data_IF_129469658416
#
_entry.id   IF_129469658416
#
_cell.length_a   1.000
_cell.length_b   1.000
_cell.length_c   1.000
_cell.angle_alpha   90.00
_cell.angle_beta   90.00
_cell.angle_gamma   90.00
#
_symmetry.space_group_name_H-M   'P 1'
#
loop_
_entity.id
_entity.type
_entity.pdbx_description
1 polymer ?
#
# COMPACT_ATOMS: atom_id res chain seq x y z
N UNK A 1 -54.33 -23.94 29.58
CA UNK A 1 -53.20 -23.54 30.32
C UNK A 1 -51.44 -23.94 30.33
N UNK A 2 -51.26 -25.12 30.65
CA UNK A 2 -49.87 -25.65 30.75
C UNK A 2 -49.47 -25.56 29.07
N UNK A 3 -49.91 -26.30 27.99
CA UNK A 3 -49.46 -26.20 27.00
C UNK A 3 -49.06 -25.14 26.27
N UNK A 4 -50.10 -23.90 26.75
CA UNK A 4 -49.39 -22.48 26.05
C UNK A 4 -48.10 -22.36 26.97
N UNK A 5 -47.92 -22.20 28.38
CA UNK A 5 -46.61 -21.48 29.24
C UNK A 5 -45.55 -22.72 28.85
N UNK A 6 -45.77 -24.41 28.34
CA UNK A 6 -44.95 -24.69 27.43
C UNK A 6 -44.21 -24.12 26.12
N UNK A 7 -44.98 -23.50 25.33
CA UNK A 7 -45.02 -22.88 23.90
C UNK A 7 -44.01 -21.84 24.38
N UNK A 8 -44.43 -20.76 25.17
CA UNK A 8 -44.01 -20.04 25.79
C UNK A 8 -42.64 -19.65 26.00
N UNK A 9 -42.60 -20.68 27.10
CA UNK A 9 -40.89 -21.29 27.32
C UNK A 9 -39.82 -21.63 26.36
N UNK A 10 -40.70 -22.39 25.36
CA UNK A 10 -39.67 -22.86 24.50
C UNK A 10 -39.19 -21.89 23.29
N UNK A 11 -40.07 -21.15 23.32
CA UNK A 11 -39.83 -19.79 22.21
C UNK A 11 -38.97 -18.68 22.90
N UNK A 12 -39.26 -18.50 24.35
CA UNK A 12 -38.22 -17.86 24.79
C UNK A 12 -36.36 -18.53 24.81
N UNK A 13 -36.37 -19.53 24.89
CA UNK A 13 -35.49 -20.23 24.64
C UNK A 13 -34.63 -20.45 23.57
N UNK A 14 -35.49 -20.33 22.25
CA UNK A 14 -35.17 -20.20 20.81
C UNK A 14 -34.46 -18.70 20.78
N UNK A 15 -35.23 -18.11 21.48
CA UNK A 15 -34.80 -16.23 21.40
C UNK A 15 -33.26 -16.17 22.00
N UNK A 16 -33.27 -16.52 22.55
CA UNK A 16 -32.00 -16.67 24.06
C UNK A 16 -30.85 -16.98 23.00
N UNK A 17 -31.14 -18.74 22.40
CA UNK A 17 -29.85 -18.87 21.35
C UNK A 17 -30.18 -17.93 20.59
N UNK A 18 -30.75 -17.74 19.70
CA UNK A 18 -30.37 -16.57 18.48
C UNK A 18 -29.64 -15.21 19.13
N UNK A 19 -30.26 -14.71 20.12
CA UNK A 19 -29.25 -13.38 20.70
C UNK A 19 -27.63 -13.93 20.73
N UNK A 20 -27.54 -15.14 21.37
CA UNK A 20 -25.96 -15.41 21.56
C UNK A 20 -25.55 -15.45 20.28
N UNK A 21 -25.87 -16.44 19.49
CA UNK A 21 -25.45 -16.45 17.76
C UNK A 21 -25.27 -15.24 17.26
N UNK A 22 -26.25 -14.32 17.54
CA UNK A 22 -26.10 -13.10 16.97
C UNK A 22 -24.94 -12.20 17.08
N UNK A 23 -24.86 -12.39 18.75
CA UNK A 23 -24.31 -11.56 19.52
C UNK A 23 -22.25 -12.01 19.37
N UNK A 24 -22.39 -13.12 19.19
CA UNK A 24 -21.03 -13.83 18.65
C UNK A 24 -20.47 -13.32 16.95
N UNK A 25 -21.10 -13.30 16.15
CA UNK A 25 -20.90 -13.39 14.62
C UNK A 25 -20.81 -11.67 14.57
N UNK A 26 -21.26 -10.51 15.42
CA UNK A 26 -21.50 -9.04 15.34
C UNK A 26 -19.92 -9.44 15.77
N UNK A 27 -19.37 -9.55 16.75
CA UNK A 27 -18.39 -9.66 17.47
C UNK A 27 -17.27 -10.19 16.54
N UNK A 28 -17.42 -11.27 15.84
CA UNK A 28 -16.26 -11.87 14.89
C UNK A 28 -15.92 -11.08 13.77
N UNK A 29 -17.35 -9.85 13.01
CA UNK A 29 -17.11 -9.63 12.36
C UNK A 29 -16.18 -8.34 12.64
N UNK A 30 -16.80 -7.46 13.77
CA UNK A 30 -16.28 -6.11 14.42
C UNK A 30 -14.61 -6.65 14.64
N UNK A 31 -14.31 -7.88 15.35
CA UNK A 31 -12.71 -7.70 15.23
C UNK A 31 -11.92 -8.70 13.95
N UNK A 32 -12.89 -8.74 12.93
CA UNK A 32 -11.98 -8.86 11.89
C UNK A 32 -11.93 -7.58 11.06
N UNK A 33 -12.57 -6.72 11.06
CA UNK A 33 -12.72 -5.80 10.13
C UNK A 33 -11.88 -4.60 10.62
N UNK A 34 -11.49 -4.58 12.23
CA UNK A 34 -10.58 -3.81 13.34
C UNK A 34 -9.33 -4.47 12.90
N UNK A 35 -8.87 -6.06 12.27
CA UNK A 35 -7.75 -6.57 11.90
C UNK A 35 -7.33 -5.99 10.56
N UNK A 36 -8.64 -5.74 9.66
CA UNK A 36 -8.28 -5.53 7.83
C UNK A 36 -8.10 -4.28 8.14
N UNK A 37 -8.58 -3.21 9.26
CA UNK A 37 -8.09 -1.87 9.18
C UNK A 37 -6.71 -1.31 9.71
N UNK A 38 -6.44 -2.33 10.64
CA UNK A 38 -5.05 -2.83 11.22
C UNK A 38 -3.99 -2.68 9.84
N UNK A 39 -4.43 -3.86 9.24
CA UNK A 39 -3.05 -4.23 8.19
C UNK A 39 -3.19 -3.30 7.29
N UNK A 40 -4.62 -2.91 6.73
CA UNK A 40 -4.15 -1.36 5.49
C UNK A 40 -3.22 -0.76 6.16
N UNK A 41 -3.97 0.18 7.41
CA UNK A 41 -3.27 0.87 7.92
C UNK A 41 -1.62 0.73 7.86
N UNK A 42 -1.10 -0.78 8.29
CA UNK A 42 0.21 -0.84 8.39
C UNK A 42 0.31 -1.04 6.75
N UNK A 43 0.03 -1.41 5.76
CA UNK A 43 0.69 -1.42 4.81
C UNK A 43 0.68 0.06 4.14
N UNK A 44 -0.29 1.02 3.75
CA UNK A 44 -0.68 2.58 3.94
C UNK A 44 1.02 3.24 4.51
N UNK A 45 1.32 3.15 5.82
CA UNK A 45 2.52 3.19 6.87
C UNK A 45 3.74 2.82 5.68
N UNK A 46 3.82 1.86 5.78
CA UNK A 46 4.92 0.90 4.95
C UNK A 46 5.43 1.66 3.82
N UNK A 47 4.19 1.89 2.85
CA UNK A 47 4.47 2.38 1.62
C UNK A 47 4.68 3.46 1.70
N UNK A 48 4.27 4.52 2.87
CA UNK A 48 5.05 5.84 2.87
C UNK A 48 6.46 6.03 3.11
N UNK A 49 6.58 5.20 4.03
CA UNK A 49 8.00 5.00 4.40
C UNK A 49 9.10 4.24 3.69
N UNK A 50 8.39 3.85 2.84
CA UNK A 50 9.52 3.22 1.42
C UNK A 50 9.84 4.39 0.53
N UNK A 51 8.30 4.98 -0.04
CA UNK A 51 8.55 5.88 -0.64
C UNK A 51 9.45 7.55 -0.14
N UNK A 52 9.27 7.47 1.25
CA UNK A 52 10.40 8.12 1.65
C UNK A 52 11.76 7.58 1.88
N UNK A 53 12.41 6.84 1.81
CA UNK A 53 13.45 6.16 1.41
C UNK A 53 14.07 6.97 0.24
N UNK A 54 12.89 6.24 -0.86
CA UNK A 54 13.50 6.64 -2.58
C UNK A 54 13.39 8.51 -2.94
N UNK A 55 12.54 8.65 -1.68
CA UNK A 55 12.50 10.40 -1.72
C UNK A 55 14.01 11.06 -1.78
N UNK A 56 14.40 10.16 0.00
CA UNK A 56 16.20 10.69 0.30
C UNK A 56 17.02 10.01 -0.65
N UNK A 57 17.16 8.90 -1.03
CA UNK A 57 18.03 8.52 -1.83
C UNK A 57 18.03 9.47 -3.50
N UNK A 58 17.38 10.16 -4.06
CA UNK A 58 17.37 10.78 -4.78
C UNK A 58 17.96 12.32 -4.56
N UNK A 59 18.33 12.41 -3.46
CA UNK A 59 18.72 13.77 -2.77
C UNK A 59 20.10 13.82 -1.64
N UNK A 60 20.92 12.58 -2.16
CA UNK A 60 22.11 12.30 -1.80
C UNK A 60 22.83 11.99 -3.53
N UNK A 61 23.96 11.73 -3.11
CA UNK A 61 24.99 11.69 -4.39
C UNK A 61 24.85 10.12 -4.36
N UNK A 62 23.83 9.70 -5.89
CA UNK A 62 24.38 7.94 -6.24
C UNK A 62 24.84 7.78 -7.03
N UNK A 63 25.80 8.13 -7.52
CA UNK A 63 26.67 8.22 -8.35
C UNK A 63 27.85 7.93 -7.30
N UNK A 64 28.59 8.46 -6.79
CA UNK A 64 29.69 7.84 -5.49
C UNK A 64 29.08 7.02 -4.14
N UNK A 65 27.38 6.70 -4.26
CA UNK A 65 27.16 5.87 -3.14
C UNK A 65 26.37 4.57 -3.81
N UNK A 66 27.09 3.32 -4.08
CA UNK A 66 26.77 1.91 -4.49
C UNK A 66 25.39 1.56 -3.23
N UNK A 67 26.13 1.44 -2.18
CA UNK A 67 24.60 1.13 -0.96
C UNK A 67 23.85 1.88 -1.12
N UNK A 68 23.89 3.51 -1.03
CA UNK A 68 23.03 3.97 -1.23
C UNK A 68 21.64 3.80 -2.57
N UNK A 69 22.27 3.71 -3.28
CA UNK A 69 21.76 3.66 -5.00
C UNK A 69 21.12 2.02 -4.42
N UNK A 70 21.51 0.78 -4.20
CA UNK A 70 21.17 -0.75 -4.03
C UNK A 70 19.76 -0.50 -2.91
N UNK A 71 20.11 0.52 -1.72
CA UNK A 71 18.87 1.18 -0.93
C UNK A 71 17.85 1.65 -1.82
N UNK A 72 17.86 2.87 -2.55
CA UNK A 72 17.08 3.00 -3.29
C UNK A 72 16.19 2.16 -4.36
N UNK A 73 16.96 1.41 -5.04
CA UNK A 73 16.49 -0.14 -5.29
C UNK A 73 15.25 -1.09 -4.55
N UNK A 74 15.78 -1.13 -3.81
CA UNK A 74 15.70 -2.17 -2.48
C UNK A 74 14.44 -1.25 -2.17
N UNK A 75 14.34 -0.16 -1.89
CA UNK A 75 13.08 0.66 -1.27
C UNK A 75 12.02 1.14 -2.49
N UNK A 76 12.39 1.29 -3.55
CA UNK A 76 11.44 0.83 -4.74
C UNK A 76 10.90 -0.14 -5.16
N UNK A 77 11.22 -1.50 -4.99
CA UNK A 77 10.87 -2.88 -4.94
C UNK A 77 10.32 -3.35 -4.06
N UNK A 78 10.28 -2.49 -2.47
CA UNK A 78 9.45 -2.84 -1.32
C UNK A 78 8.17 -2.22 -1.60
N UNK A 79 8.13 -0.61 -2.14
CA UNK A 79 7.02 0.09 -2.53
C UNK A 79 6.37 -0.39 -3.23
N UNK A 80 6.54 -1.11 -4.48
CA UNK A 80 6.16 -1.75 -5.52
C UNK A 80 4.93 -2.85 -5.00
N UNK A 81 5.69 -4.22 -4.06
CA UNK A 81 5.19 -4.86 -3.38
C UNK A 81 4.50 -4.61 -2.25
N UNK A 82 4.30 -3.65 -1.64
CA UNK A 82 3.48 -3.19 -0.59
C UNK A 82 2.60 -2.68 -1.26
N UNK A 83 2.27 -1.76 -2.57
CA UNK A 83 1.26 -0.93 -3.38
C UNK A 83 0.11 -1.95 -3.10
N UNK A 84 -0.12 -2.76 -4.26
CA UNK A 84 -1.33 -4.04 -4.23
C UNK A 84 -2.03 -4.10 -2.79
N UNK A 85 -1.59 -3.99 -2.02
CA UNK A 85 -2.22 -4.47 -0.40
C UNK A 85 -2.41 -2.53 0.38
N UNK A 86 -2.19 -1.83 -0.46
CA UNK A 86 -2.73 -0.31 0.14
C UNK A 86 -4.25 -0.17 0.20
N UNK A 87 -4.46 1.39 0.91
CA UNK A 87 -5.89 1.14 0.46
C UNK A 87 -5.26 2.68 -0.76
N UNK A 88 -4.29 3.05 -1.24
CA UNK A 88 -4.27 3.81 -2.48
C UNK A 88 -4.67 3.27 -3.65
N UNK A 89 -3.89 2.57 -3.93
CA UNK A 89 -4.34 1.00 -5.21
C UNK A 89 -6.03 1.86 -5.46
N UNK A 90 -7.15 1.30 -4.67
CA UNK A 90 -8.28 1.76 -5.02
C UNK A 90 -8.17 3.07 -5.37
N UNK A 91 -7.87 4.00 -5.16
CA UNK A 91 -7.80 5.27 -5.49
C UNK A 91 -6.49 5.67 -6.91
N UNK A 92 -5.68 4.82 -6.49
CA UNK A 92 -4.83 5.15 -8.09
C UNK A 92 -4.26 3.92 -8.37
N UNK A 93 -5.04 3.18 -9.20
CA UNK A 93 -5.12 1.67 -10.32
C UNK A 93 -4.13 1.65 -10.90
N UNK A 94 -2.83 2.71 -10.75
CA UNK A 94 -1.42 2.49 -11.65
C UNK A 94 -0.27 2.35 -10.26
N UNK A 95 -0.55 2.73 -9.30
CA UNK A 95 0.87 2.78 -8.51
C UNK A 95 2.11 1.46 -8.37
N UNK A 96 1.25 0.34 -8.51
CA UNK A 96 2.06 -0.72 -8.12
C UNK A 96 2.52 -0.78 -9.48
N UNK A 97 1.90 -0.89 -11.05
CA UNK A 97 2.25 -1.10 -12.18
C UNK A 97 3.64 -0.35 -12.26
N UNK A 98 3.20 0.95 -11.87
CA UNK A 98 4.41 2.23 -12.27
C UNK A 98 5.53 1.61 -11.24
N UNK A 99 5.87 1.54 -10.28
CA UNK A 99 6.73 1.55 -9.41
C UNK A 99 7.28 0.23 -9.39
N UNK A 100 6.41 -0.64 -10.07
CA UNK A 100 7.16 -2.30 -10.63
C UNK A 100 8.08 -2.12 -11.82
N UNK A 101 7.79 -1.35 -12.27
CA UNK A 101 8.30 -0.79 -13.91
C UNK A 101 9.49 -0.04 -13.73
N UNK A 102 9.57 0.86 -12.55
CA UNK A 102 10.21 2.09 -12.11
C UNK A 102 11.57 1.02 -11.68
N UNK A 103 11.22 0.05 -10.90
CA UNK A 103 12.23 -1.08 -10.30
C UNK A 103 13.10 -1.49 -10.86
N UNK A 104 12.37 -2.57 -12.44
CA UNK A 104 12.73 -2.32 -12.92
C UNK A 104 13.48 -1.98 -13.81
N UNK A 105 13.17 -0.71 -14.06
CA UNK A 105 14.40 0.21 -14.83
C UNK A 105 15.76 0.40 -14.07
N UNK A 106 15.34 0.82 -12.79
CA UNK A 106 16.62 0.90 -11.88
C UNK A 106 17.29 -0.23 -11.64
N UNK A 107 16.78 -1.85 -11.67
CA UNK A 107 18.05 -3.15 -11.62
C UNK A 107 18.48 -2.79 -13.25
N UNK A 108 18.30 -2.17 -14.27
CA UNK A 108 19.23 -2.41 -15.34
C UNK A 108 20.23 -1.45 -15.46
N UNK A 109 21.50 -1.83 -15.22
CA UNK A 109 23.08 -1.09 -15.22
C UNK A 109 22.78 0.25 -16.50
N UNK A 110 22.05 -0.33 -17.64
CA UNK A 110 22.49 0.57 -18.79
C UNK A 110 21.37 1.63 -18.49
N UNK A 111 20.58 2.03 -17.49
CA UNK A 111 20.22 3.27 -16.93
C UNK A 111 20.11 4.01 -15.86
N UNK A 112 21.42 3.34 -15.45
CA UNK A 112 21.97 4.18 -14.27
C UNK A 112 22.63 5.48 -14.33
N UNK A 113 23.16 5.75 -15.47
CA UNK A 113 23.46 7.19 -15.62
C UNK A 113 22.50 8.61 -16.02
N UNK A 114 21.40 8.02 -16.57
CA UNK A 114 20.08 8.40 -16.89
C UNK A 114 19.04 9.02 -15.83
N UNK A 115 19.18 7.58 -14.78
CA UNK A 115 18.26 8.01 -13.68
C UNK A 115 18.84 8.96 -12.54
N UNK A 116 20.27 9.15 -12.57
CA UNK A 116 21.09 9.71 -11.64
C UNK A 116 20.82 11.23 -12.21
N UNK A 117 20.68 11.52 -13.40
CA UNK A 117 20.50 12.83 -13.89
C UNK A 117 19.61 13.18 -13.50
N UNK A 118 18.13 12.33 -13.63
CA UNK A 118 17.10 12.54 -13.05
C UNK A 118 16.75 12.99 -11.75
N UNK A 119 17.73 12.36 -11.56
CA UNK A 119 17.86 12.25 -9.98
C UNK A 119 16.31 13.59 -8.89
N UNK A 120 16.62 14.92 -9.26
CA UNK A 120 15.98 16.17 -8.75
C UNK A 120 14.34 16.26 -9.26
N UNK A 121 14.31 15.77 -10.54
CA UNK A 121 13.10 15.50 -10.68
C UNK A 121 12.41 14.33 -10.16
N UNK A 122 13.45 13.22 -9.99
CA UNK A 122 12.80 12.28 -9.14
C UNK A 122 12.31 12.01 -7.59
N UNK A 123 13.21 12.86 -7.33
CA UNK A 123 12.96 13.02 -5.70
C UNK A 123 11.81 13.95 -5.51
N UNK A 124 11.38 14.78 -6.67
CA UNK A 124 10.10 15.68 -6.13
C UNK A 124 8.90 15.15 -6.83
N UNK A 125 8.67 13.93 -7.20
CA UNK A 125 8.17 12.82 -7.52
C UNK A 125 7.61 12.45 -6.07
N UNK A 126 8.96 11.60 -5.84
CA UNK A 126 8.68 10.70 -4.75
C UNK A 126 8.00 11.23 -3.61
N UNK A 127 8.36 12.14 -2.99
CA UNK A 127 8.37 13.37 -2.39
C UNK A 127 6.61 13.40 -1.92
N UNK A 128 6.22 13.89 -3.49
CA UNK A 128 4.98 14.48 -3.83
C UNK A 128 4.00 12.61 -3.28
N UNK A 129 4.61 11.75 -3.87
CA UNK A 129 3.56 10.08 -3.89
C UNK A 129 4.06 10.37 -1.85
N UNK A 130 5.12 10.30 -1.71
CA UNK A 130 5.19 10.08 -0.16
C UNK A 130 4.06 10.81 0.84
N UNK A 131 4.13 12.25 0.08
CA UNK A 131 2.75 13.00 0.82
C UNK A 131 1.46 12.66 0.65
N UNK A 132 1.17 11.64 -0.31
CA UNK A 132 -0.21 11.55 -0.77
C UNK A 132 0.07 10.66 -1.96
N UNK A 133 0.21 9.03 -1.63
CA UNK A 133 0.39 7.99 -2.58
C UNK A 133 -0.82 7.58 -3.55
N UNK A 134 -2.03 8.45 -3.17
CA UNK A 134 -3.23 8.53 -3.84
C UNK A 134 -3.33 9.00 -5.29
N UNK A 135 -2.27 9.96 -5.33
CA UNK A 135 -2.04 11.32 -6.37
C UNK A 135 -1.95 10.29 -7.97
N UNK A 136 -3.04 10.39 -8.76
CA UNK A 136 -2.91 9.69 -10.08
C UNK A 136 -2.12 11.05 -10.92
N UNK A 137 -2.16 12.13 -10.74
CA UNK A 137 -1.61 12.58 -11.66
C UNK A 137 0.41 12.33 -11.73
N UNK A 138 0.55 12.48 -10.03
CA UNK A 138 1.89 12.34 -9.82
C UNK A 138 2.36 10.98 -10.02
N UNK A 139 1.80 9.85 -9.83
CA UNK A 139 1.98 8.62 -10.59
C UNK A 139 2.35 8.87 -12.20
N UNK A 140 1.30 9.21 -12.61
CA UNK A 140 1.39 9.48 -14.16
C UNK A 140 2.41 10.07 -14.69
N UNK A 141 3.03 10.89 -14.05
CA UNK A 141 4.53 11.68 -14.12
C UNK A 141 5.26 10.95 -13.35
N UNK A 142 5.80 9.75 -12.95
CA UNK A 142 6.54 8.87 -12.79
C UNK A 142 6.69 7.90 -14.04
N UNK A 143 5.54 7.37 -14.21
CA UNK A 143 5.37 6.57 -15.90
C UNK A 143 5.77 7.22 -17.11
N UNK A 144 5.32 8.65 -17.31
CA UNK A 144 5.75 9.30 -18.16
C UNK A 144 7.50 9.60 -18.56
N UNK A 145 7.98 9.60 -17.35
CA UNK A 145 9.23 9.63 -17.03
C UNK A 145 10.15 8.51 -16.95
N UNK A 146 9.69 7.35 -16.83
CA UNK A 146 10.15 5.82 -16.98
C UNK A 146 10.22 5.30 -18.12
N UNK A 147 9.14 6.19 -19.18
CA UNK A 147 8.98 5.86 -20.51
C UNK A 147 10.22 6.46 -21.47
N UNK A 148 10.46 7.87 -20.85
CA UNK A 148 11.06 8.43 -21.32
C UNK A 148 12.55 8.55 -21.79
N UNK A 149 12.96 7.60 -20.56
CA UNK A 149 13.91 6.87 -20.42
C UNK A 149 14.28 5.37 -21.05
N UNK A 150 13.77 5.21 -21.81
CA UNK A 150 13.57 4.11 -23.20
C UNK A 150 14.41 2.83 -22.82
N UNK A 151 14.25 1.98 -22.34
CA UNK A 151 14.18 0.16 -22.14
C UNK A 151 15.10 -0.34 -23.72
#
# INVERSE_FOLDING_TARGET
MKSINYAIAALLVVIVILAVFLFDNIKARNDSDESVRYLHQSADNALRYQLSIVAASFGTDLDEDEDGFNACQAAVSAAAALSPLTTFEARNDLIDVVLDRFGKMLNNPSNRETVIHQAPALRQIFMKLNRDPADVETTKRLSDLADSLKF
#
